data_IF_407953951716
#
_entry.id   IF_407953951716
#
_cell.length_a   1.000
_cell.length_b   1.000
_cell.length_c   1.000
_cell.angle_alpha   90.00
_cell.angle_beta   90.00
_cell.angle_gamma   90.00
#
_symmetry.space_group_name_H-M   'P 1'
#
loop_
_entity.id
_entity.type
_entity.pdbx_description
1 polymer ?
#
# COMPACT_ATOMS: atom_id res chain seq x y z
N UNK A 1 41.85 -3.85 0.55
CA UNK A 1 42.12 -3.45 -0.96
C UNK A 1 41.40 -4.68 -1.71
N UNK A 2 41.00 -5.64 -1.01
CA UNK A 2 40.50 -6.86 -1.75
C UNK A 2 39.20 -7.32 -2.20
N UNK A 3 38.00 -6.95 -1.62
CA UNK A 3 36.70 -6.78 -0.95
C UNK A 3 35.94 -5.80 -1.57
N UNK A 4 36.28 -4.66 -1.88
CA UNK A 4 35.88 -3.42 -2.55
C UNK A 4 36.07 -3.98 -4.16
N UNK A 5 37.01 -4.11 -4.65
CA UNK A 5 37.36 -4.79 -6.25
C UNK A 5 36.13 -6.13 -6.66
N UNK A 6 35.96 -7.19 -5.76
CA UNK A 6 34.94 -7.78 -6.02
C UNK A 6 33.27 -7.45 -5.96
N UNK A 7 33.06 -6.83 -5.29
CA UNK A 7 31.57 -5.93 -5.39
C UNK A 7 32.03 -4.94 -6.41
N UNK A 8 32.84 -4.18 -6.90
CA UNK A 8 32.66 -3.48 -8.10
C UNK A 8 32.93 -4.37 -9.62
N UNK A 9 33.62 -5.09 -9.41
CA UNK A 9 33.31 -6.70 -10.68
C UNK A 9 32.03 -7.13 -10.37
N UNK A 10 31.37 -7.23 -9.25
CA UNK A 10 29.77 -8.01 -9.11
C UNK A 10 28.77 -6.75 -9.76
N UNK A 11 28.78 -5.63 -9.77
CA UNK A 11 28.06 -4.84 -9.88
C UNK A 11 28.10 -4.82 -11.32
N UNK A 12 29.48 -3.97 -11.52
CA UNK A 12 29.70 -4.30 -13.51
C UNK A 12 28.87 -5.74 -14.20
N UNK A 13 29.16 -6.69 -13.72
CA UNK A 13 28.90 -7.84 -14.38
C UNK A 13 27.24 -8.05 -14.06
N UNK A 14 26.55 -7.81 -13.45
CA UNK A 14 25.11 -7.32 -13.07
C UNK A 14 24.89 -6.33 -13.83
N UNK A 15 25.33 -5.24 -14.40
CA UNK A 15 24.51 -3.81 -15.21
C UNK A 15 25.05 -4.73 -16.97
N UNK A 16 25.94 -5.07 -16.78
CA UNK A 16 26.22 -5.81 -18.30
C UNK A 16 24.91 -6.76 -18.73
N UNK A 17 24.55 -7.77 -17.40
CA UNK A 17 23.65 -9.24 -17.80
C UNK A 17 22.23 -8.34 -17.72
N UNK A 18 22.00 -7.44 -17.30
CA UNK A 18 20.66 -6.38 -16.89
C UNK A 18 20.76 -5.96 -18.03
N UNK A 19 21.54 -5.28 -19.13
CA UNK A 19 21.91 -4.61 -20.39
C UNK A 19 21.49 -5.72 -21.51
N UNK A 20 22.71 -6.96 -21.39
CA UNK A 20 22.15 -7.83 -21.99
C UNK A 20 20.54 -8.31 -22.15
N UNK A 21 19.88 -8.72 -20.98
CA UNK A 21 18.89 -8.98 -20.90
C UNK A 21 17.93 -8.31 -21.38
N UNK A 22 17.84 -6.92 -21.28
CA UNK A 22 17.17 -5.83 -22.03
C UNK A 22 17.36 -5.97 -23.32
N UNK A 23 18.93 -5.27 -23.78
CA UNK A 23 18.73 -5.77 -25.14
C UNK A 23 18.41 -6.99 -25.75
N UNK A 24 18.02 -8.36 -24.68
CA UNK A 24 17.74 -9.61 -25.97
C UNK A 24 16.23 -9.96 -25.67
N UNK A 25 15.41 -8.92 -24.96
CA UNK A 25 14.03 -8.88 -25.19
C UNK A 25 14.11 -7.81 -25.78
N UNK A 26 14.82 -6.88 -26.53
CA UNK A 26 14.45 -6.05 -27.52
C UNK A 26 14.60 -6.61 -28.62
N UNK A 27 15.37 -7.55 -28.70
CA UNK A 27 15.64 -8.57 -30.04
C UNK A 27 14.79 -9.07 -30.16
N UNK A 28 14.29 -10.00 -28.84
CA UNK A 28 13.58 -11.00 -28.94
C UNK A 28 12.22 -10.17 -29.68
N UNK A 29 12.48 -8.96 -29.21
CA UNK A 29 10.76 -8.10 -29.89
C UNK A 29 11.24 -7.70 -31.78
N UNK A 30 12.59 -8.00 -32.04
CA UNK A 30 12.75 -7.47 -32.95
C UNK A 30 12.49 -8.55 -34.11
N UNK A 31 12.88 -10.04 -33.42
CA UNK A 31 13.42 -11.34 -34.52
C UNK A 31 12.06 -11.68 -35.05
N UNK A 32 11.01 -11.41 -35.23
CA UNK A 32 9.37 -11.44 -35.75
C UNK A 32 9.12 -10.92 -37.06
N UNK A 33 10.41 -9.98 -37.53
CA UNK A 33 10.14 -9.60 -38.75
C UNK A 33 11.07 -9.35 -39.52
N UNK A 34 11.12 -9.71 -40.44
CA UNK A 34 12.01 -9.67 -41.75
C UNK A 34 12.56 -8.28 -42.01
N UNK A 35 13.62 -8.17 -42.42
CA UNK A 35 14.22 -6.77 -42.81
C UNK A 35 13.35 -6.24 -44.17
N UNK A 36 12.95 -4.94 -43.92
CA UNK A 36 12.81 -4.15 -44.92
C UNK A 36 10.85 -4.52 -44.97
N UNK A 37 10.40 -3.30 -44.16
CA UNK A 37 9.21 -3.05 -44.76
C UNK A 37 8.16 -1.73 -43.68
N UNK A 38 8.51 -1.00 -43.90
CA UNK A 38 7.29 0.33 -42.99
C UNK A 38 6.23 0.09 -42.27
N UNK A 39 6.22 0.06 -41.02
CA UNK A 39 4.94 -0.53 -40.46
C UNK A 39 4.28 0.60 -40.28
N UNK A 40 2.68 -0.03 -40.62
CA UNK A 40 1.35 0.82 -40.21
C UNK A 40 0.36 -0.15 -39.29
N UNK A 41 -0.04 0.89 -38.84
CA UNK A 41 -0.82 0.14 -37.57
C UNK A 41 -2.21 -0.40 -38.31
N UNK A 42 -2.83 -1.32 -38.30
CA UNK A 42 -4.32 -0.94 -37.68
C UNK A 42 -5.20 -2.36 -37.53
N UNK A 43 -6.15 -1.88 -36.14
CA UNK A 43 -7.31 -2.53 -36.14
C UNK A 43 -7.44 -2.02 -34.78
N UNK A 44 -8.48 -1.35 -34.75
CA UNK A 44 -8.92 -0.58 -33.04
C UNK A 44 -10.06 -1.38 -32.33
N UNK A 45 -10.20 -2.50 -31.67
CA UNK A 45 -10.96 -3.22 -31.27
C UNK A 45 -10.38 -3.52 -29.77
N UNK A 46 -8.89 -3.58 -29.61
CA UNK A 46 -8.33 -4.60 -28.42
C UNK A 46 -7.32 -3.39 -27.64
N UNK A 47 -7.81 -2.13 -28.54
CA UNK A 47 -6.94 -1.00 -27.66
C UNK A 47 -7.33 -0.02 -26.15
N UNK A 48 -8.67 -0.19 -25.93
CA UNK A 48 -9.16 0.54 -25.02
C UNK A 48 -9.01 0.05 -23.52
N UNK A 49 -8.84 -1.19 -23.73
CA UNK A 49 -8.91 -2.52 -22.57
C UNK A 49 -7.51 -2.40 -22.05
N UNK A 50 -5.99 -2.35 -23.47
CA UNK A 50 -4.92 -2.12 -22.78
C UNK A 50 -4.30 -0.78 -22.59
N UNK A 51 -5.15 0.33 -22.88
CA UNK A 51 -4.87 1.88 -22.47
C UNK A 51 -4.49 2.11 -21.52
N UNK A 52 -5.98 1.41 -20.36
CA UNK A 52 -6.37 1.37 -18.89
C UNK A 52 -4.65 1.07 -18.65
N UNK A 53 -4.38 -0.16 -18.15
CA UNK A 53 -3.20 -1.26 -18.14
C UNK A 53 -1.95 -0.62 -18.52
N UNK A 54 -1.80 0.10 -19.55
CA UNK A 54 -0.46 1.13 -20.27
C UNK A 54 -0.37 2.06 -19.27
N UNK A 55 -1.56 2.76 -18.68
CA UNK A 55 -1.36 3.83 -18.43
C UNK A 55 -0.91 3.35 -16.45
N UNK A 56 -1.79 2.65 -16.26
CA UNK A 56 -1.33 1.91 -14.87
C UNK A 56 0.06 1.41 -14.68
N UNK A 57 0.48 0.87 -15.94
CA UNK A 57 1.92 0.14 -15.95
C UNK A 57 2.98 1.30 -16.05
N UNK A 58 2.79 2.25 -16.66
CA UNK A 58 3.91 3.35 -17.16
C UNK A 58 3.02 4.38 -15.91
N UNK A 59 2.44 4.66 -15.62
CA UNK A 59 2.32 5.50 -14.00
C UNK A 59 3.18 4.77 -12.92
N UNK A 60 3.55 3.40 -13.02
CA UNK A 60 4.03 2.49 -11.82
C UNK A 60 5.47 2.49 -12.05
N UNK A 61 6.12 2.49 -13.58
CA UNK A 61 7.97 3.01 -13.98
C UNK A 61 7.94 4.23 -13.81
N UNK A 62 6.63 5.34 -13.60
CA UNK A 62 7.15 6.42 -13.58
C UNK A 62 7.61 7.16 -11.62
N UNK A 63 6.24 6.30 -11.04
CA UNK A 63 6.57 6.39 -9.63
C UNK A 63 7.75 5.40 -9.11
N UNK A 64 8.51 4.38 -10.07
CA UNK A 64 9.43 3.95 -9.49
C UNK A 64 10.83 4.57 -9.93
N UNK A 65 10.85 4.99 -10.99
CA UNK A 65 11.62 6.13 -11.73
C UNK A 65 11.90 7.43 -10.76
N UNK A 66 10.72 7.89 -10.10
CA UNK A 66 10.77 9.01 -8.94
C UNK A 66 11.93 8.37 -7.72
N UNK A 67 11.09 7.21 -7.05
CA UNK A 67 11.61 6.41 -6.00
C UNK A 67 13.08 5.94 -6.16
N UNK A 68 13.16 5.68 -7.52
CA UNK A 68 14.78 5.70 -8.07
C UNK A 68 15.92 6.93 -7.58
N UNK A 69 15.15 8.20 -8.41
CA UNK A 69 15.50 9.68 -8.54
C UNK A 69 16.29 9.84 -7.02
N UNK A 70 15.19 9.50 -6.29
CA UNK A 70 15.31 10.28 -4.95
C UNK A 70 16.17 9.40 -3.87
N UNK A 71 16.29 8.09 -4.32
CA UNK A 71 17.74 7.32 -3.90
C UNK A 71 19.12 7.87 -4.37
N UNK A 72 18.93 8.02 -5.69
CA UNK A 72 20.17 8.82 -6.72
C UNK A 72 20.60 9.95 -6.03
N UNK A 73 19.66 10.95 -5.82
CA UNK A 73 19.45 12.48 -5.04
C UNK A 73 19.99 12.17 -3.55
N UNK A 74 19.74 11.30 -2.45
CA UNK A 74 20.05 11.15 -1.21
C UNK A 74 21.25 10.04 -1.40
N UNK A 75 22.19 9.72 -2.45
CA UNK A 75 23.45 9.40 -2.64
C UNK A 75 24.28 10.37 -3.19
N UNK A 76 23.78 11.54 -4.08
CA UNK A 76 24.48 12.88 -4.57
C UNK A 76 24.89 13.68 -3.03
N UNK A 77 23.26 13.81 -2.43
CA UNK A 77 23.92 14.76 -1.10
C UNK A 77 25.15 14.38 -0.18
N UNK A 78 25.02 12.53 -0.30
CA UNK A 78 25.68 11.72 0.38
C UNK A 78 27.25 11.83 0.06
N UNK A 79 27.54 12.22 -1.17
CA UNK A 79 28.70 11.83 -2.14
C UNK A 79 29.43 13.24 -2.29
N UNK A 80 28.64 14.40 -2.05
CA UNK A 80 29.14 15.89 -2.16
C UNK A 80 30.09 15.56 -0.77
N UNK A 81 30.05 14.83 -0.02
CA UNK A 81 30.77 14.94 1.23
C UNK A 81 32.31 14.44 1.23
N UNK A 82 32.50 13.25 0.02
CA UNK A 82 33.78 12.80 -0.59
C UNK A 82 33.82 12.81 -2.20
N UNK A 83 34.46 14.14 -2.41
CA UNK A 83 34.88 14.32 -4.02
C UNK A 83 35.76 13.49 -4.48
N UNK A 84 34.71 12.90 -5.73
CA UNK A 84 35.16 12.80 -7.10
C UNK A 84 33.69 12.23 -7.96
N UNK A 85 34.19 12.71 -9.30
CA UNK A 85 33.60 13.43 -10.36
C UNK A 85 32.43 13.24 -10.69
N UNK A 86 31.64 13.84 -10.37
CA UNK A 86 29.87 14.38 -11.18
C UNK A 86 29.68 14.60 -12.43
N UNK A 87 30.84 14.20 -13.10
CA UNK A 87 30.48 14.34 -14.71
C UNK A 87 29.95 13.15 -14.92
N UNK A 88 31.12 11.51 -14.70
CA UNK A 88 30.57 10.65 -14.81
C UNK A 88 28.45 10.00 -14.74
N UNK A 89 28.47 10.83 -13.73
CA UNK A 89 26.65 10.62 -13.03
C UNK A 89 25.95 11.56 -13.77
N UNK A 90 26.17 13.11 -14.04
CA UNK A 90 25.62 13.57 -15.29
C UNK A 90 25.01 13.37 -16.37
N UNK A 91 26.24 12.42 -17.19
CA UNK A 91 26.45 12.21 -18.77
C UNK A 91 25.49 11.08 -18.65
N UNK A 92 25.40 9.38 -17.79
CA UNK A 92 24.36 8.62 -17.41
C UNK A 92 23.11 8.69 -16.84
N UNK A 93 22.88 10.51 -16.35
CA UNK A 93 21.23 11.34 -16.00
C UNK A 93 21.00 11.70 -17.68
N UNK A 94 21.96 12.16 -18.29
CA UNK A 94 20.96 12.65 -19.79
C UNK A 94 20.89 11.58 -20.40
N UNK A 95 21.59 10.60 -20.66
CA UNK A 95 21.53 9.49 -21.82
C UNK A 95 19.97 8.47 -21.22
N UNK A 96 19.93 8.50 -19.94
CA UNK A 96 18.35 8.57 -19.39
C UNK A 96 17.14 9.36 -19.53
N UNK A 97 17.60 10.32 -19.85
CA UNK A 97 16.57 11.65 -19.93
C UNK A 97 16.18 11.46 -21.52
N UNK A 98 17.10 10.96 -22.75
CA UNK A 98 16.55 11.02 -23.76
C UNK A 98 16.13 9.75 -24.37
N UNK A 99 16.44 8.55 -23.47
CA UNK A 99 15.71 7.34 -23.74
C UNK A 99 14.07 7.53 -24.00
N UNK A 100 14.02 8.31 -22.58
CA UNK A 100 12.70 8.82 -22.04
C UNK A 100 11.79 9.44 -23.03
N UNK A 101 12.20 10.48 -23.22
CA UNK A 101 11.79 11.16 -24.42
C UNK A 101 11.26 10.61 -25.64
N UNK A 102 12.57 9.60 -26.33
CA UNK A 102 12.10 9.13 -27.13
C UNK A 102 10.83 7.84 -26.73
N UNK A 103 10.17 7.81 -25.76
CA UNK A 103 9.62 6.37 -25.66
C UNK A 103 8.00 8.04 -25.68
N UNK A 104 8.16 8.84 -24.93
CA UNK A 104 6.77 9.82 -24.73
C UNK A 104 6.38 10.38 -25.99
N UNK A 105 7.51 10.52 -27.29
CA UNK A 105 6.99 10.70 -28.69
C UNK A 105 6.55 9.49 -29.26
N UNK A 106 6.96 8.83 -29.10
CA UNK A 106 5.78 7.15 -29.56
C UNK A 106 4.45 7.13 -28.83
N UNK A 107 3.97 8.24 -28.08
CA UNK A 107 3.11 8.24 -27.09
C UNK A 107 1.83 9.18 -28.02
N UNK A 108 2.70 10.57 -28.33
CA UNK A 108 1.61 11.26 -28.76
C UNK A 108 0.72 11.17 -29.99
N UNK A 109 1.71 10.17 -30.91
CA UNK A 109 1.38 10.22 -32.47
C UNK A 109 -0.07 9.59 -32.58
N UNK A 110 -1.09 8.99 -31.91
CA UNK A 110 -2.26 8.37 -32.23
C UNK A 110 -3.73 9.33 -31.65
N UNK A 111 -3.51 10.57 -31.75
CA UNK A 111 -4.86 11.48 -31.38
C UNK A 111 -5.07 11.71 -32.73
N UNK A 112 -6.20 10.29 -33.54
CA UNK A 112 -6.97 10.97 -34.77
C UNK A 112 -7.73 9.37 -34.91
N UNK A 113 -9.06 9.51 -34.51
CA UNK A 113 -10.12 9.11 -35.13
C UNK A 113 -11.13 8.85 -34.26
N UNK A 114 -12.41 9.13 -34.94
CA UNK A 114 -13.92 8.73 -33.89
C UNK A 114 -14.45 7.48 -33.78
N UNK A 115 -15.36 7.20 -33.19
CA UNK A 115 -16.70 6.52 -33.67
C UNK A 115 -17.63 5.23 -32.66
N UNK A 116 -18.11 5.52 -31.65
CA UNK A 116 -19.87 4.87 -31.36
C UNK A 116 -20.03 3.77 -31.61
N UNK A 117 -20.62 3.68 -30.03
CA UNK A 117 -21.75 2.73 -30.07
C UNK A 117 -21.57 1.38 -29.99
N UNK A 118 -22.68 0.88 -28.53
CA UNK A 118 -24.11 -0.03 -28.77
C UNK A 118 -23.02 -1.15 -27.64
N UNK A 119 -24.03 -1.50 -26.28
CA UNK A 119 -24.69 -2.94 -25.79
C UNK A 119 -24.10 -3.98 -25.70
N UNK A 120 -24.04 -4.67 -24.45
CA UNK A 120 -24.03 -6.17 -24.21
C UNK A 120 -23.93 -6.41 -22.69
N UNK A 121 -24.36 -6.10 -21.83
CA UNK A 121 -25.03 -7.27 -20.73
C UNK A 121 -24.25 -8.67 -20.67
N UNK A 122 -23.39 -9.10 -19.70
CA UNK A 122 -22.71 -10.50 -19.45
C UNK A 122 -22.40 -10.61 -18.03
N UNK A 123 -23.15 -11.30 -16.93
CA UNK A 123 -22.93 -11.79 -15.61
C UNK A 123 -22.42 -12.64 -16.13
N UNK A 124 -20.86 -12.85 -15.50
CA UNK A 124 -19.92 -14.23 -15.76
C UNK A 124 -20.00 -14.72 -14.09
N UNK A 125 -20.74 -15.52 -13.72
CA UNK A 125 -20.87 -16.10 -12.39
C UNK A 125 -19.45 -16.28 -12.57
N UNK A 126 -18.67 -15.95 -11.46
CA UNK A 126 -16.88 -16.64 -11.72
C UNK A 126 -17.13 -17.74 -10.80
N UNK A 127 -16.49 -18.46 -10.87
CA UNK A 127 -16.04 -20.27 -10.42
C UNK A 127 -15.54 -19.65 -9.30
N UNK A 128 -15.64 -20.62 -8.42
CA UNK A 128 -14.75 -20.11 -6.95
C UNK A 128 -13.16 -20.65 -7.06
N UNK A 129 -12.44 -19.71 -7.86
CA UNK A 129 -10.74 -19.61 -7.91
C UNK A 129 -10.64 -19.89 -6.69
N UNK A 130 -9.61 -20.91 -6.16
CA UNK A 130 -9.06 -20.90 -5.03
C UNK A 130 -8.13 -19.72 -4.47
N UNK A 131 -8.62 -19.30 -3.57
CA UNK A 131 -7.96 -18.02 -2.74
C UNK A 131 -6.67 -18.29 -2.29
N UNK A 132 -6.23 -18.50 -2.60
CA UNK A 132 -4.43 -18.81 -2.12
C UNK A 132 -3.26 -18.13 -2.70
N UNK A 133 -2.47 -17.90 -1.62
CA UNK A 133 -1.40 -17.21 -0.96
C UNK A 133 -0.39 -17.61 -2.35
N UNK A 134 0.60 -16.46 -3.44
CA UNK A 134 1.91 -17.01 -4.28
C UNK A 134 2.81 -17.85 -3.65
N UNK A 135 2.39 -19.95 -3.79
CA UNK A 135 3.63 -20.17 -3.54
C UNK A 135 4.94 -19.77 -4.03
N UNK A 136 4.98 -19.21 -4.61
CA UNK A 136 6.40 -18.19 -5.20
C UNK A 136 7.06 -17.69 -3.91
N UNK A 137 5.78 -16.53 -3.44
CA UNK A 137 6.81 -16.01 -2.24
C UNK A 137 6.28 -16.41 -0.75
N UNK A 138 5.21 -16.97 -0.63
CA UNK A 138 4.94 -17.16 0.51
C UNK A 138 4.15 -18.40 1.08
N UNK A 139 4.79 -19.07 2.16
CA UNK A 139 4.71 -20.55 3.06
C UNK A 139 3.93 -20.54 3.95
N UNK A 140 3.07 -19.66 4.07
CA UNK A 140 2.35 -19.62 5.71
C UNK A 140 0.79 -18.84 5.04
N UNK A 141 -0.44 -19.10 5.18
CA UNK A 141 -1.44 -18.89 4.69
C UNK A 141 -2.39 -18.86 5.99
N UNK A 142 -3.22 -17.69 6.31
CA UNK A 142 -4.89 -17.93 7.27
C UNK A 142 -5.95 -17.11 6.57
N UNK A 143 -7.07 -18.00 6.49
CA UNK A 143 -8.07 -17.12 5.76
C UNK A 143 -9.22 -16.82 7.09
N UNK A 144 -9.01 -15.82 7.36
CA UNK A 144 -10.58 -15.30 8.09
C UNK A 144 -11.80 -15.66 7.40
N UNK A 145 -12.87 -15.88 8.50
CA UNK A 145 -14.51 -16.07 7.83
C UNK A 145 -14.81 -16.94 6.61
N UNK A 146 -14.21 -17.96 6.64
CA UNK A 146 -14.15 -17.97 5.07
C UNK A 146 -15.79 -19.54 5.33
N UNK A 147 -15.96 -19.86 6.74
CA UNK A 147 -18.01 -20.49 6.68
C UNK A 147 -18.81 -19.78 6.34
N UNK A 148 -18.30 -18.14 6.44
CA UNK A 148 -19.59 -17.17 5.92
C UNK A 148 -19.29 -16.12 4.66
N UNK A 149 -18.46 -16.83 3.59
CA UNK A 149 -17.93 -16.83 2.00
C UNK A 149 -17.36 -15.38 2.31
N UNK A 150 -16.65 -14.94 3.02
CA UNK A 150 -15.70 -14.01 3.26
C UNK A 150 -14.42 -14.18 3.14
N UNK A 151 -13.98 -13.95 2.47
CA UNK A 151 -12.18 -14.46 1.86
C UNK A 151 -11.20 -13.50 1.91
N UNK A 152 -10.75 -13.36 3.24
CA UNK A 152 -9.83 -12.55 3.70
C UNK A 152 -8.76 -12.90 4.53
N UNK A 153 -7.40 -12.52 3.60
CA UNK A 153 -6.27 -13.58 4.04
C UNK A 153 -5.04 -12.82 4.64
N UNK A 154 -4.23 -13.47 5.26
CA UNK A 154 -2.95 -12.93 5.36
C UNK A 154 -1.95 -13.94 5.02
N UNK A 155 -1.00 -13.78 4.35
CA UNK A 155 -0.29 -14.29 3.46
C UNK A 155 1.25 -14.07 4.69
N UNK A 156 2.28 -15.17 4.02
CA UNK A 156 3.43 -14.76 5.10
C UNK A 156 4.86 -15.68 5.19
N UNK A 157 5.58 -14.98 4.37
CA UNK A 157 7.06 -15.56 4.21
C UNK A 157 7.45 -16.96 5.17
N UNK A 158 8.07 -17.91 4.86
CA UNK A 158 8.77 -19.09 5.91
C UNK A 158 9.68 -18.08 7.25
N UNK A 159 9.95 -16.85 7.04
CA UNK A 159 10.59 -16.50 8.29
C UNK A 159 10.20 -15.61 9.04
N UNK A 160 8.67 -15.02 8.66
CA UNK A 160 8.03 -14.84 9.67
C UNK A 160 7.52 -15.76 10.74
N UNK A 161 7.53 -15.96 12.36
CA UNK A 161 7.01 -16.76 12.83
C UNK A 161 5.77 -17.29 13.19
N UNK A 162 4.88 -18.46 13.23
CA UNK A 162 3.78 -18.89 13.16
C UNK A 162 3.16 -17.90 14.39
N UNK A 163 3.55 -17.46 15.43
CA UNK A 163 2.87 -16.63 16.68
C UNK A 163 2.65 -15.40 16.06
N UNK A 164 3.59 -14.95 15.00
CA UNK A 164 3.10 -13.41 14.54
C UNK A 164 2.15 -13.67 13.91
N UNK A 165 1.93 -14.74 12.63
CA UNK A 165 1.19 -14.56 11.61
C UNK A 165 -0.27 -14.83 12.67
N UNK A 166 -0.19 -15.28 13.27
CA UNK A 166 -1.42 -15.81 14.26
C UNK A 166 -2.05 -14.65 14.71
N UNK A 167 -1.08 -13.79 15.49
CA UNK A 167 -1.18 -12.64 16.09
C UNK A 167 -2.11 -11.81 15.34
N UNK A 168 -1.27 -11.31 13.99
CA UNK A 168 -1.99 -10.54 13.60
C UNK A 168 -2.80 -11.12 12.55
N UNK A 169 -3.74 -12.66 12.69
CA UNK A 169 -4.66 -12.39 12.25
C UNK A 169 -6.16 -12.34 13.07
N UNK A 170 -5.52 -12.64 14.71
CA UNK A 170 -6.35 -12.29 15.42
C UNK A 170 -6.74 -10.52 15.71
N UNK A 171 -5.80 -10.09 15.24
CA UNK A 171 -5.91 -8.51 15.17
C UNK A 171 -7.08 -8.28 14.08
N UNK A 172 -6.82 -8.94 13.59
CA UNK A 172 -7.75 -8.27 11.92
C UNK A 172 -8.98 -9.18 12.31
N UNK A 173 -9.11 -10.02 12.97
CA UNK A 173 -9.98 -10.69 13.51
C UNK A 173 -11.29 -10.02 14.14
N UNK A 174 -10.65 -9.33 15.52
CA UNK A 174 -10.79 -8.73 16.54
C UNK A 174 -11.41 -7.14 15.97
N UNK A 175 -10.61 -6.42 14.84
CA UNK A 175 -11.74 -5.26 14.32
C UNK A 175 -12.55 -5.06 13.69
N UNK A 176 -12.94 -6.65 12.89
CA UNK A 176 -13.88 -6.86 11.56
C UNK A 176 -15.09 -7.79 12.75
N UNK A 177 -14.41 -8.34 14.02
CA UNK A 177 -15.71 -8.56 15.08
C UNK A 177 -15.24 -8.63 16.31
N UNK A 178 -15.55 -7.48 16.60
CA UNK A 178 -15.39 -7.10 17.91
C UNK A 178 -15.84 -7.68 19.35
N UNK A 179 -16.96 -8.08 18.88
CA UNK A 179 -18.12 -8.78 20.11
C UNK A 179 -17.77 -10.43 20.14
N UNK A 180 -16.37 -10.76 18.74
CA UNK A 180 -15.94 -12.03 18.92
C UNK A 180 -17.11 -13.21 19.39
N UNK A 181 -18.21 -13.26 18.41
CA UNK A 181 -19.01 -14.07 18.10
C UNK A 181 -18.71 -14.94 17.05
N UNK A 182 -17.50 -14.85 16.24
CA UNK A 182 -17.69 -15.65 15.15
C UNK A 182 -18.23 -14.82 13.37
N UNK A 183 -18.83 -14.15 13.98
CA UNK A 183 -19.51 -13.20 12.45
C UNK A 183 -18.74 -11.71 12.47
N UNK A 184 -18.26 -11.51 11.32
CA UNK A 184 -17.72 -9.65 11.42
C UNK A 184 -19.40 -8.70 11.94
N UNK A 185 -18.96 -7.62 12.63
CA UNK A 185 -19.99 -6.64 13.22
C UNK A 185 -20.82 -6.25 11.83
N UNK A 186 -19.68 -5.76 10.76
CA UNK A 186 -20.05 -4.77 9.66
C UNK A 186 -20.15 -5.74 8.44
N UNK A 187 -20.70 -6.65 7.94
CA UNK A 187 -20.58 -7.43 6.83
C UNK A 187 -20.51 -7.07 5.67
N UNK A 188 -20.92 -5.77 5.56
CA UNK A 188 -20.88 -4.80 3.77
C UNK A 188 -18.95 -4.33 3.81
N UNK A 189 -18.56 -4.19 5.34
CA UNK A 189 -17.23 -3.74 4.99
C UNK A 189 -16.56 -5.42 4.94
N UNK A 190 -16.66 -6.53 5.53
CA UNK A 190 -16.18 -7.84 5.19
C UNK A 190 -16.37 -8.26 3.59
N UNK A 191 -17.65 -7.96 2.96
CA UNK A 191 -17.71 -8.53 2.00
C UNK A 191 -17.08 -7.26 0.71
N UNK A 192 -16.94 -6.02 1.41
CA UNK A 192 -15.70 -5.03 0.56
C UNK A 192 -14.46 -5.56 -0.07
N UNK A 193 -14.04 -5.99 1.75
CA UNK A 193 -12.27 -6.55 1.76
C UNK A 193 -12.61 -7.29 0.90
N UNK A 194 -13.24 -8.84 0.64
CA UNK A 194 -13.68 -10.14 0.15
C UNK A 194 -13.52 -9.64 -1.60
N UNK A 195 -14.23 -8.54 -1.90
CA UNK A 195 -14.70 -8.36 -2.75
C UNK A 195 -12.93 -7.80 -3.86
N UNK A 196 -12.20 -6.45 -3.19
CA UNK A 196 -10.76 -6.46 -3.06
C UNK A 196 -10.03 -7.48 -3.07
N UNK A 197 -10.22 -8.79 -2.78
CA UNK A 197 -9.03 -9.55 -2.41
C UNK A 197 -8.25 -9.44 -1.73
N UNK A 198 -8.20 -8.67 -0.50
CA UNK A 198 -8.03 -7.55 0.61
C UNK A 198 -6.93 -9.03 1.01
N UNK A 199 -5.76 -8.51 1.32
CA UNK A 199 -4.72 -9.44 1.61
C UNK A 199 -3.61 -8.89 2.68
N UNK A 200 -3.57 -8.83 3.53
CA UNK A 200 -2.04 -8.78 4.72
C UNK A 200 -0.77 -9.82 4.31
N UNK A 201 0.14 -8.95 3.59
CA UNK A 201 1.63 -9.70 3.66
C UNK A 201 2.14 -9.67 4.35
N UNK A 202 2.72 -10.66 5.05
CA UNK A 202 3.71 -10.55 6.09
C UNK A 202 5.27 -10.95 5.81
N UNK A 203 6.21 -10.56 5.85
CA UNK A 203 7.83 -10.87 5.58
C UNK A 203 8.32 -10.04 6.78
N UNK A 204 9.52 -11.30 6.97
CA UNK A 204 10.61 -10.58 8.10
C UNK A 204 11.22 -9.43 8.12
N UNK A 205 11.57 -8.61 7.02
CA UNK A 205 11.82 -7.26 7.13
C UNK A 205 11.57 -7.04 5.56
N UNK A 206 12.26 -5.93 4.74
CA UNK A 206 12.41 -5.12 3.98
C UNK A 206 13.20 -5.93 3.21
N UNK A 207 14.39 -6.80 3.14
CA UNK A 207 15.38 -7.80 2.21
C UNK A 207 14.17 -8.64 1.99
N UNK A 208 13.02 -9.52 2.89
CA UNK A 208 12.33 -10.41 2.50
C UNK A 208 11.27 -10.24 1.72
N UNK A 209 10.46 -9.00 1.85
CA UNK A 209 10.08 -8.13 1.42
C UNK A 209 10.15 -8.19 -0.62
N UNK A 210 11.81 -7.98 -0.36
CA UNK A 210 12.44 -7.65 -2.02
C UNK A 210 12.27 -8.27 -2.95
N UNK A 211 11.48 -7.64 -4.13
CA UNK A 211 10.93 -8.31 -5.52
C UNK A 211 9.58 -8.83 -5.36
N UNK A 212 9.02 -8.98 -3.99
CA UNK A 212 7.56 -9.15 -4.33
C UNK A 212 6.80 -7.87 -5.27
N UNK A 213 5.94 -8.18 -6.18
CA UNK A 213 5.14 -7.62 -6.24
C UNK A 213 3.39 -7.95 -6.16
N UNK A 214 3.02 -7.66 -5.50
CA UNK A 214 1.38 -7.89 -5.57
C UNK A 214 0.69 -8.40 -6.62
N UNK A 215 0.00 -9.25 -7.08
CA UNK A 215 -0.62 -10.03 -8.05
C UNK A 215 -1.66 -8.57 -8.56
N UNK A 216 -2.33 -7.79 -9.48
CA UNK A 216 -3.14 -6.52 -9.50
C UNK A 216 -4.21 -6.90 -8.82
N UNK A 217 -4.86 -7.86 -8.60
CA UNK A 217 -6.05 -8.26 -7.96
C UNK A 217 -6.12 -8.02 -6.24
N UNK A 218 -5.61 -8.14 -5.77
CA UNK A 218 -4.79 -7.65 -4.32
C UNK A 218 -5.13 -6.38 -4.24
N UNK A 219 -5.81 -6.12 -3.15
CA UNK A 219 -5.57 -4.74 -2.50
C UNK A 219 -5.00 -5.38 -1.45
N UNK A 220 -3.45 -4.94 -1.11
CA UNK A 220 -2.36 -5.58 -0.06
C UNK A 220 -1.94 -4.27 0.96
N UNK A 221 -1.46 -4.77 2.17
CA UNK A 221 -0.86 -4.58 2.66
C UNK A 221 0.24 -4.61 3.17
N UNK A 222 1.45 -4.56 3.64
CA UNK A 222 2.17 -5.38 4.33
C UNK A 222 2.47 -5.43 5.96
N UNK A 223 2.82 -6.13 6.48
CA UNK A 223 3.22 -6.26 8.05
C UNK A 223 4.68 -6.70 8.07
N UNK A 224 5.93 -6.28 8.54
CA UNK A 224 6.66 -6.50 8.98
C UNK A 224 7.08 -7.21 10.38
N UNK A 225 7.76 -8.38 10.43
CA UNK A 225 7.86 -9.26 11.89
C UNK A 225 8.13 -8.21 12.56
N UNK A 226 9.56 -7.45 12.73
CA UNK A 226 9.57 -6.55 13.68
C UNK A 226 8.54 -5.61 14.23
N UNK A 227 7.44 -5.18 13.65
CA UNK A 227 5.97 -4.40 13.86
C UNK A 227 5.02 -5.22 14.43
N UNK A 228 5.40 -6.64 14.54
CA UNK A 228 4.34 -7.65 15.04
C UNK A 228 4.79 -7.73 16.65
N UNK A 229 4.35 -7.20 17.67
CA UNK A 229 4.70 -7.46 19.60
C UNK A 229 3.61 -8.61 19.68
N UNK A 230 4.09 -9.26 20.47
CA UNK A 230 3.00 -10.26 20.76
C UNK A 230 2.67 -9.91 22.14
N UNK A 231 1.45 -10.25 22.72
CA UNK A 231 0.91 -10.12 23.98
C UNK A 231 1.96 -10.16 25.08
N UNK A 232 1.96 -9.06 26.03
CA UNK A 232 2.88 -8.97 27.19
C UNK A 232 4.40 -9.21 27.21
N UNK A 233 4.90 -8.63 25.07
CA UNK A 233 5.79 -8.02 24.89
C UNK A 233 5.88 -6.54 25.17
N UNK A 234 7.26 -6.42 25.18
CA UNK A 234 7.91 -4.69 24.62
C UNK A 234 7.32 -4.06 23.79
N UNK A 235 7.03 -2.92 23.90
CA UNK A 235 7.06 -2.04 22.67
C UNK A 235 5.47 -1.73 22.14
N UNK A 236 5.60 -0.87 21.26
CA UNK A 236 3.95 -0.80 20.64
C UNK A 236 3.71 -1.84 19.51
N UNK A 237 2.74 -2.48 19.25
CA UNK A 237 2.38 -3.19 18.44
C UNK A 237 1.74 -2.56 17.90
N UNK A 238 2.51 -2.50 16.29
CA UNK A 238 2.04 -1.83 14.75
C UNK A 238 1.53 -2.48 13.95
N UNK A 239 1.35 -4.35 14.19
CA UNK A 239 0.41 -4.52 13.17
C UNK A 239 -1.18 -3.63 13.75
N UNK A 240 -1.71 -3.50 14.63
CA UNK A 240 -2.80 -2.48 15.32
C UNK A 240 -2.61 -1.44 14.12
N UNK A 241 -1.82 -0.96 13.26
CA UNK A 241 -1.79 0.23 12.77
C UNK A 241 -1.94 -0.24 10.69
N UNK A 242 -1.01 -1.54 10.59
CA UNK A 242 -1.10 -1.85 9.34
C UNK A 242 -2.38 -2.46 9.22
N UNK A 243 -2.80 -3.51 10.42
CA UNK A 243 -4.06 -4.04 9.88
C UNK A 243 -5.53 -3.26 9.72
N UNK A 244 -5.24 -2.13 10.41
CA UNK A 244 -6.22 -0.97 10.56
C UNK A 244 -6.43 -0.20 8.94
N UNK A 245 -4.87 -0.55 8.55
CA UNK A 245 -5.07 0.33 7.31
C UNK A 245 -5.93 -0.12 5.97
N UNK A 246 -5.35 -1.37 6.13
CA UNK A 246 -6.43 -2.28 5.15
C UNK A 246 -7.91 -2.36 5.14
N UNK A 247 -8.42 -2.35 6.48
CA UNK A 247 -9.55 -2.25 6.78
C UNK A 247 -10.05 -1.19 6.40
N UNK A 248 -9.43 0.15 6.90
CA UNK A 248 -10.34 1.73 6.72
C UNK A 248 -10.03 1.55 5.09
N UNK A 249 -9.70 1.85 4.42
CA UNK A 249 -8.76 1.94 2.90
C UNK A 249 -9.69 1.08 2.14
N UNK A 250 -10.00 -0.34 2.23
CA UNK A 250 -10.63 -1.17 1.17
C UNK A 250 -12.01 -1.49 2.08
N UNK A 251 -12.20 -0.95 3.18
CA UNK A 251 -13.09 -1.49 4.14
C UNK A 251 -14.55 -0.58 3.87
N UNK A 252 -14.24 0.56 5.34
CA UNK A 252 -14.95 1.70 5.37
C UNK A 252 -14.99 2.30 4.43
N UNK A 253 -13.85 2.92 3.57
CA UNK A 253 -13.66 3.93 2.78
C UNK A 253 -14.69 3.69 1.34
N UNK A 254 -14.76 2.20 1.50
CA UNK A 254 -15.66 0.92 -0.37
C UNK A 254 -16.69 1.64 0.29
N UNK A 255 -17.20 1.29 1.88
CA UNK A 255 -18.76 0.98 1.95
C UNK A 255 -19.22 2.29 2.46
N UNK A 256 -18.10 3.19 2.87
CA UNK A 256 -18.76 4.38 3.14
C UNK A 256 -18.74 5.69 2.47
N UNK A 257 -18.04 5.72 1.40
CA UNK A 257 -17.33 6.95 0.52
C UNK A 257 -17.67 8.50 0.84
N UNK A 258 -18.95 8.79 1.52
CA UNK A 258 -19.04 10.01 1.53
C UNK A 258 -18.54 10.49 2.56
N UNK A 259 -18.38 9.50 3.73
CA UNK A 259 -17.44 9.94 5.55
C UNK A 259 -16.44 9.15 4.86
N UNK A 260 -15.90 8.20 4.83
CA UNK A 260 -14.17 7.55 5.17
C UNK A 260 -14.03 7.79 4.18
N UNK A 261 -14.62 8.22 2.71
CA UNK A 261 -13.51 8.23 1.47
C UNK A 261 -12.07 9.01 1.63
N UNK A 262 -11.73 8.85 0.84
CA UNK A 262 -10.13 9.88 1.40
C UNK A 262 -9.83 10.72 0.12
N UNK A 263 -10.95 11.14 -0.32
CA UNK A 263 -10.57 12.16 -1.81
C UNK A 263 -10.80 13.33 -0.69
N UNK A 264 -10.86 14.96 -1.51
CA UNK A 264 -11.63 15.92 -0.94
C UNK A 264 -12.71 16.22 -0.81
N UNK A 265 -12.87 16.06 0.21
CA UNK A 265 -14.77 16.78 0.41
C UNK A 265 -15.22 16.02 0.57
N UNK A 266 -14.88 14.22 1.63
CA UNK A 266 -15.54 13.31 2.51
C UNK A 266 -15.20 13.88 3.98
N UNK A 267 -16.62 13.33 4.77
CA UNK A 267 -16.17 13.72 6.13
C UNK A 267 -14.77 13.71 6.75
N UNK A 268 -14.21 12.74 6.73
CA UNK A 268 -12.87 12.35 7.20
C UNK A 268 -12.07 13.45 6.86
N UNK A 269 -11.37 13.90 4.94
CA UNK A 269 -10.85 14.28 4.68
C UNK A 269 -11.33 15.98 5.20
N UNK A 270 -12.13 16.04 5.17
CA UNK A 270 -12.61 17.74 5.81
C UNK A 270 -11.91 17.97 7.36
N UNK A 271 -12.41 16.81 8.15
CA UNK A 271 -11.45 16.63 9.53
C UNK A 271 -9.70 16.62 9.90
N UNK A 272 -9.45 15.83 8.60
CA UNK A 272 -8.08 16.12 8.38
C UNK A 272 -7.09 17.17 8.29
N UNK A 273 -8.24 18.09 6.81
CA UNK A 273 -7.67 19.16 6.63
C UNK A 273 -7.44 20.29 7.99
N UNK A 274 -8.65 20.11 8.47
CA UNK A 274 -8.69 20.95 10.12
C UNK A 274 -7.65 20.75 10.87
N UNK A 275 -7.75 19.53 11.15
CA UNK A 275 -6.18 18.67 12.25
C UNK A 275 -4.63 19.15 11.52
N UNK A 276 -5.01 19.49 10.41
CA UNK A 276 -3.30 19.89 9.72
C UNK A 276 -2.87 21.37 9.93
N UNK A 277 -4.27 22.39 10.49
CA UNK A 277 -4.94 23.68 9.85
C UNK A 277 -4.96 24.50 8.23
N UNK A 278 -4.93 23.31 7.70
CA UNK A 278 -5.14 23.74 5.88
C UNK A 278 -5.25 22.13 5.07
N UNK A 279 -5.70 22.33 4.45
CA UNK A 279 -5.61 21.43 3.15
C UNK A 279 -4.29 21.41 2.34
N UNK A 280 -3.79 19.92 2.20
CA UNK A 280 -2.61 19.98 1.72
C UNK A 280 -2.05 18.78 1.25
N UNK A 281 -2.35 18.73 -0.34
CA UNK A 281 -2.63 17.30 -0.84
C UNK A 281 -1.10 16.99 -1.76
N UNK A 282 0.01 17.10 -0.85
CA UNK A 282 1.15 16.84 -0.80
C UNK A 282 1.72 17.73 0.82
N UNK A 283 2.84 17.10 1.44
CA UNK A 283 3.52 17.33 2.46
C UNK A 283 4.05 18.58 2.11
N UNK A 284 3.53 19.30 3.07
CA UNK A 284 4.05 20.69 3.14
C UNK A 284 5.63 20.92 3.71
N UNK A 285 6.20 22.39 3.23
CA UNK A 285 7.45 22.25 4.26
C UNK A 285 7.79 22.49 5.93
N UNK A 286 6.21 22.95 6.20
CA UNK A 286 6.10 22.94 7.71
C UNK A 286 4.36 23.29 7.46
N UNK A 287 3.66 22.71 9.04
CA UNK A 287 2.74 22.75 9.03
C UNK A 287 2.11 24.24 10.11
N UNK A 288 1.20 24.88 9.99
CA UNK A 288 0.73 25.70 10.95
C UNK A 288 0.72 25.08 12.54
N UNK A 289 1.35 26.12 13.54
CA UNK A 289 1.57 25.73 14.68
C UNK A 289 0.29 25.32 15.62
N UNK A 290 -0.85 25.40 15.55
CA UNK A 290 -1.86 24.97 15.58
C UNK A 290 -2.41 23.69 15.32
N UNK A 291 -1.61 22.95 14.22
CA UNK A 291 -2.23 21.69 13.74
C UNK A 291 -1.75 20.62 15.06
N UNK A 292 -2.56 19.28 15.08
CA UNK A 292 -2.50 18.43 15.52
C UNK A 292 -2.34 16.98 15.01
N UNK A 293 -2.46 17.46 13.87
CA UNK A 293 -1.68 16.21 12.80
C UNK A 293 -0.76 16.85 12.27
N UNK A 294 0.40 16.13 11.73
CA UNK A 294 1.55 17.04 11.16
C UNK A 294 1.82 14.55 10.18
N UNK A 295 2.18 15.23 9.03
CA UNK A 295 3.01 13.73 8.58
C UNK A 295 4.10 14.04 7.75
N UNK A 296 5.28 13.25 7.75
CA UNK A 296 6.49 13.68 6.92
C UNK A 296 7.04 12.77 5.63
N UNK A 297 6.28 11.42 5.50
CA UNK A 297 6.49 10.79 4.77
C UNK A 297 6.18 11.25 3.32
N UNK A 298 7.04 11.97 2.41
CA UNK A 298 7.14 12.48 1.21
C UNK A 298 6.42 11.48 -0.03
N UNK A 299 6.08 9.81 0.79
CA UNK A 299 6.04 8.94 -0.44
C UNK A 299 4.43 8.86 -0.27
N UNK A 300 3.98 9.48 0.10
CA UNK A 300 2.20 9.58 0.97
C UNK A 300 1.49 10.79 0.49
N UNK A 301 0.51 10.23 -0.34
CA UNK A 301 -0.24 11.36 -1.29
C UNK A 301 -1.78 11.52 -0.48
N UNK A 302 -2.41 12.32 -0.83
CA UNK A 302 -3.47 13.03 0.07
C UNK A 302 -4.12 11.52 0.85
N UNK A 303 -4.56 10.32 0.05
CA UNK A 303 -5.57 9.54 0.37
C UNK A 303 -5.20 8.74 1.64
N UNK A 304 -3.42 8.49 1.59
CA UNK A 304 -2.81 8.26 2.09
C UNK A 304 -2.81 8.72 3.32
N UNK A 305 -2.79 9.84 3.54
CA UNK A 305 -2.43 10.47 4.81
C UNK A 305 -3.94 10.57 5.91
N UNK A 306 -5.15 10.47 4.85
CA UNK A 306 -6.38 10.45 5.20
C UNK A 306 -6.56 8.97 5.51
N UNK A 307 -6.18 7.61 5.47
CA UNK A 307 -5.76 6.95 5.91
C UNK A 307 -5.21 6.48 7.64
N UNK A 308 -4.33 7.30 7.62
CA UNK A 308 -3.07 7.14 8.51
C UNK A 308 -3.75 8.22 9.68
N UNK A 309 -4.37 9.55 9.20
CA UNK A 309 -5.37 10.33 10.04
C UNK A 309 -6.34 9.70 10.90
N UNK A 310 -7.24 8.51 10.04
CA UNK A 310 -8.02 7.82 11.18
C UNK A 310 -7.67 6.72 11.72
N UNK A 311 -6.21 6.67 11.59
CA UNK A 311 -5.87 5.30 12.28
C UNK A 311 -5.13 6.32 13.43
N UNK A 312 -4.51 7.49 13.51
CA UNK A 312 -4.09 7.76 14.38
C UNK A 312 -5.69 8.62 15.31
N UNK A 313 -6.61 8.96 14.99
CA UNK A 313 -7.88 9.30 15.61
C UNK A 313 -8.46 8.23 16.16
N UNK A 314 -8.76 6.89 15.41
CA UNK A 314 -9.42 5.71 16.22
C UNK A 314 -8.64 4.94 17.09
N UNK A 315 -7.10 4.85 16.79
CA UNK A 315 -6.27 4.06 18.11
C UNK A 315 -6.37 4.87 19.13
N UNK A 316 -6.13 6.44 19.32
CA UNK A 316 -6.26 7.29 20.18
C UNK A 316 -7.42 6.61 21.16
N UNK A 317 -8.54 6.69 20.47
CA UNK A 317 -10.29 6.32 20.72
C UNK A 317 -10.42 5.26 21.26
N UNK A 318 -9.40 4.62 21.26
CA UNK A 318 -9.72 2.81 21.39
C UNK A 318 -8.65 2.20 22.74
N UNK A 319 -7.98 3.81 22.57
CA UNK A 319 -7.24 3.76 24.00
C UNK A 319 -5.52 3.10 23.83
N UNK A 320 -5.47 2.63 22.50
CA UNK A 320 -3.88 1.98 21.95
C UNK A 320 -2.68 2.90 22.04
N UNK A 321 -3.06 3.67 22.09
CA UNK A 321 -2.12 5.55 22.08
C UNK A 321 -1.80 6.08 23.16
N UNK A 322 -2.62 5.18 24.34
CA UNK A 322 -2.81 5.81 25.63
C UNK A 322 -1.51 5.11 26.84
N UNK A 323 -0.43 4.88 26.11
CA UNK A 323 0.79 4.45 26.78
C UNK A 323 1.75 4.70 27.51
N UNK A 324 2.52 4.86 28.74
CA UNK A 324 4.02 5.58 29.02
C UNK A 324 4.77 5.47 27.88
N UNK A 325 4.88 7.02 27.80
CA UNK A 325 5.86 7.52 26.77
C UNK A 325 5.21 7.38 25.39
N UNK A 326 4.01 6.59 25.18
CA UNK A 326 3.32 7.18 23.97
C UNK A 326 3.38 8.46 23.62
N UNK A 327 3.17 9.42 23.56
CA UNK A 327 3.06 10.85 23.13
C UNK A 327 4.16 11.31 23.00
N UNK A 328 5.71 10.77 23.60
CA UNK A 328 6.85 11.76 23.05
C UNK A 328 7.24 11.03 22.17
N UNK A 329 6.95 9.65 21.67
CA UNK A 329 7.09 8.69 20.19
C UNK A 329 6.51 9.39 19.40
N UNK A 330 5.32 9.77 19.33
CA UNK A 330 4.03 10.40 18.55
C UNK A 330 3.75 11.49 18.49
N UNK A 331 4.23 12.84 19.11
CA UNK A 331 3.74 14.02 18.95
C UNK A 331 4.44 14.68 17.88
N UNK A 332 5.40 14.82 17.49
CA UNK A 332 5.38 14.62 16.28
C UNK A 332 4.84 14.55 14.97
N UNK A 333 3.99 13.96 15.17
CA UNK A 333 3.01 13.63 14.03
C UNK A 333 1.48 13.73 14.79
N UNK A 334 1.19 13.15 15.58
CA UNK A 334 -0.19 13.18 15.88
C UNK A 334 0.06 13.65 17.97
N UNK A 335 -1.19 14.77 18.18
CA UNK A 335 -1.09 15.18 19.95
C UNK A 335 -1.96 14.96 20.42
N UNK A 336 -3.14 13.90 20.07
CA UNK A 336 -4.22 13.96 20.35
C UNK A 336 -4.23 11.97 20.79
N UNK A 337 -2.95 11.80 21.59
CA UNK A 337 -2.43 10.31 21.65
C UNK A 337 -4.11 9.59 22.74
N UNK A 338 -5.07 10.32 23.14
CA UNK A 338 -6.05 9.85 24.45
C UNK A 338 -7.35 10.26 23.87
N UNK A 339 -8.90 9.35 24.11
CA UNK A 339 -10.05 9.71 23.60
C UNK A 339 -10.40 11.18 24.37
N UNK A 340 -10.11 11.35 25.18
CA UNK A 340 -10.18 12.66 26.10
C UNK A 340 -9.70 14.17 25.34
N UNK A 341 -8.48 13.81 24.71
CA UNK A 341 -8.09 14.65 23.50
C UNK A 341 -8.67 14.91 22.66
N UNK A 342 -8.92 13.74 21.96
CA UNK A 342 -9.59 13.61 20.62
C UNK A 342 -11.00 14.20 21.01
N UNK A 343 -11.98 13.90 21.52
CA UNK A 343 -13.13 14.36 21.97
C UNK A 343 -12.79 15.91 22.33
N UNK A 344 -12.16 16.29 22.67
CA UNK A 344 -12.17 17.98 23.25
C UNK A 344 -11.90 19.13 22.28
N UNK A 345 -10.36 18.06 21.16
CA UNK A 345 -10.03 19.24 19.90
C UNK A 345 -10.68 18.45 18.60
N UNK A 346 -10.59 17.18 18.62
CA UNK A 346 -10.94 17.20 16.83
C UNK A 346 -12.51 16.56 17.16
N UNK A 347 -13.40 17.07 17.41
CA UNK A 347 -14.79 16.92 17.47
C UNK A 347 -15.22 16.30 16.35
N UNK A 348 -14.77 16.34 15.37
CA UNK A 348 -15.15 16.35 13.94
C UNK A 348 -15.26 14.90 13.29
N UNK A 349 -13.74 14.54 14.02
CA UNK A 349 -13.60 12.65 13.46
C UNK A 349 -14.33 12.17 14.82
N UNK A 350 -14.00 12.51 15.77
CA UNK A 350 -14.73 12.05 17.22
C UNK A 350 -16.22 12.03 17.03
N UNK A 351 -16.80 13.15 16.28
CA UNK A 351 -18.60 12.90 15.84
C UNK A 351 -18.57 11.83 14.46
N UNK A 352 -17.83 11.74 13.76
CA UNK A 352 -17.69 10.50 12.54
C UNK A 352 -17.70 9.49 13.66
N UNK A 353 -16.89 8.89 14.36
CA UNK A 353 -16.11 7.78 14.30
C UNK A 353 -17.48 7.26 15.98
N UNK A 354 -17.49 7.89 16.71
CA UNK A 354 -19.02 7.96 17.79
C UNK A 354 -20.72 7.37 16.62
N UNK A 355 -20.35 7.83 15.83
CA UNK A 355 -21.93 7.89 14.74
C UNK A 355 -21.79 6.20 14.21
N UNK A 356 -20.85 5.87 13.91
CA UNK A 356 -20.63 4.98 13.67
C UNK A 356 -20.48 3.31 14.77
N UNK A 357 -19.88 3.72 15.68
CA UNK A 357 -19.76 3.23 16.99
C UNK A 357 -21.36 2.65 17.34
N UNK A 358 -22.35 3.68 17.30
CA UNK A 358 -23.45 3.96 18.20
C UNK A 358 -24.15 2.78 17.37
N UNK A 359 -24.13 2.04 16.28
CA UNK A 359 -24.79 1.15 15.41
C UNK A 359 -23.96 0.11 15.19
N UNK A 360 -22.85 -0.31 16.20
CA UNK A 360 -22.19 -1.25 16.15
C UNK A 360 -21.48 -1.73 14.60
N UNK A 361 -21.50 -0.29 13.25
CA UNK A 361 -20.35 -0.61 12.55
C UNK A 361 -18.88 -0.38 12.41
N UNK A 362 -18.42 -0.05 13.70
CA UNK A 362 -16.97 0.14 13.77
C UNK A 362 -16.33 -0.29 15.25
N UNK A 363 -15.32 -0.83 15.73
CA UNK A 363 -15.29 -1.45 16.75
C UNK A 363 -15.02 -0.05 17.54
N UNK A 364 -15.51 -0.65 19.10
CA UNK A 364 -15.48 -0.13 20.28
C UNK A 364 -14.16 -0.70 21.17
N UNK A 365 -13.94 -1.45 21.32
CA UNK A 365 -12.76 -2.27 22.10
C UNK A 365 -11.32 -2.21 20.78
N UNK A 366 -10.45 -1.94 21.50
CA UNK A 366 -8.96 -2.56 20.58
C UNK A 366 -8.67 -4.02 20.61
N UNK A 367 -8.44 -4.07 19.66
CA UNK A 367 -7.47 -6.02 19.62
C UNK A 367 -6.74 -5.99 20.34
N UNK A 368 -6.94 -6.80 21.59
CA UNK A 368 -5.87 -7.51 22.53
C UNK A 368 -4.71 -8.54 21.91
N UNK A 369 -5.52 -9.48 20.54
CA UNK A 369 -4.66 -10.30 20.49
C UNK A 369 -5.09 -12.07 20.47
N UNK A 370 -6.34 -11.84 21.22
CA UNK A 370 -6.78 -13.01 21.69
C UNK A 370 -8.36 -13.26 21.62
N UNK A 371 -8.52 -13.59 19.97
CA UNK A 371 -9.94 -13.65 19.36
C UNK A 371 -10.58 -15.44 19.66
N UNK A 372 -11.75 -14.94 20.17
CA UNK A 372 -12.21 -16.39 20.05
C UNK A 372 -13.83 -16.48 19.61
N UNK A 373 -13.62 -15.63 18.42
CA UNK A 373 -15.01 -16.11 17.71
C UNK A 373 -14.54 -17.10 16.47
N UNK A 374 -13.70 -17.61 16.46
CA UNK A 374 -13.31 -18.99 15.62
C UNK A 374 -12.02 -19.45 15.52
N UNK A 375 -11.59 -20.72 14.95
CA UNK A 375 -9.99 -21.54 15.21
C UNK A 375 -9.71 -20.95 14.13
N UNK A 376 -8.88 -20.09 14.34
CA UNK A 376 -7.44 -19.40 13.24
C UNK A 376 -6.28 -20.65 13.31
N UNK A 377 -5.78 -20.74 12.15
CA UNK A 377 -5.16 -21.94 11.86
C UNK A 377 -4.29 -21.65 10.28
N UNK A 378 -2.91 -21.98 10.54
CA UNK A 378 -1.97 -21.34 9.28
C UNK A 378 -2.07 -22.70 8.60
N UNK A 379 -2.23 -22.87 6.52
CA UNK A 379 -2.63 -23.58 6.05
C UNK A 379 -1.18 -23.37 5.22
N UNK A 380 -0.85 -24.29 4.38
CA UNK A 380 0.26 -24.31 3.33
C UNK A 380 -1.20 -23.31 1.86
N UNK A 381 -0.16 -22.36 1.93
CA UNK A 381 -0.95 -21.59 0.36
C UNK A 381 -1.66 -22.64 -1.40
#
# INVERSE_FOLDING_TARGET
>A
MSMVYRNLHCLTVWVLLLSAFLLATASAFAQTSIPGTNFTCTDGAIFSRNRELSDRRVNRLLNKKERKRDRIERKRDRFEEFGRSVEELEERITALEETISAIESCLEDDSGSSGGSGSGSGGSSGEAGTFTCPTSKFAKQVNLFQSLNHNIRICATSKVSDAKVLHAARVMAEYLDNNEDGTPDNADVATALTNKSATLVMFANESDEEGFDPPGSFASQNLYARETVLPGGDGFDFALEEILHIISHEGYAAVYPNDFGEEVGTTLANAMDTARGGRFTSIPSSYPNGAWYTYDDNTCDYGCQATEYFYWAFTSMLGAQNGPRRLSDIEGEWRLNTLAKVQATDTAVYNLITRYQADNRIPTVIPDGTYSGETLSIVTP
#
